data_IF_862026766628
#
_entry.id   IF_862026766628
#
_cell.length_a   1.000
_cell.length_b   1.000
_cell.length_c   1.000
_cell.angle_alpha   90.00
_cell.angle_beta   90.00
_cell.angle_gamma   90.00
#
_symmetry.space_group_name_H-M   'P 1'
#
loop_
_entity.id
_entity.type
_entity.pdbx_description
1 polymer ?
#
# COMPACT_ATOMS: atom_id res chain seq x y z
N UNK A 1 15.87 9.43 -0.09
CA UNK A 1 15.30 8.40 -0.53
C UNK A 1 14.06 8.53 -1.59
N UNK A 2 13.89 7.85 -2.50
CA UNK A 2 12.80 7.61 -3.42
C UNK A 2 11.55 7.36 -3.30
N UNK A 3 10.83 6.76 -3.79
CA UNK A 3 9.68 5.93 -3.85
C UNK A 3 10.07 4.94 -4.51
N UNK A 4 10.79 4.78 -5.98
CA UNK A 4 11.10 3.45 -5.97
C UNK A 4 12.48 2.77 -5.16
N UNK A 5 13.07 3.54 -4.46
CA UNK A 5 14.46 2.79 -3.64
C UNK A 5 13.39 2.43 -1.80
N UNK A 6 12.48 3.04 -1.65
CA UNK A 6 11.70 2.81 -0.57
C UNK A 6 10.48 1.51 -0.76
N UNK A 7 10.38 1.62 -2.12
CA UNK A 7 9.47 -0.06 -2.20
C UNK A 7 10.45 -1.29 -2.59
N UNK A 8 11.58 -0.87 -3.24
CA UNK A 8 12.81 -2.01 -3.20
C UNK A 8 12.83 -2.38 -1.95
N UNK A 9 13.57 -1.23 -0.88
CA UNK A 9 13.88 -1.90 0.31
C UNK A 9 12.95 -2.98 1.01
N UNK A 10 12.16 -2.25 1.07
CA UNK A 10 10.76 -2.85 1.78
C UNK A 10 9.47 -3.43 0.87
N UNK A 11 10.12 -4.32 0.04
CA UNK A 11 8.87 -5.07 -1.03
C UNK A 11 8.58 -6.55 -0.15
N UNK A 12 9.50 -6.77 0.70
CA UNK A 12 8.98 -8.61 1.27
C UNK A 12 8.04 -7.72 2.44
N UNK A 13 8.39 -6.93 3.32
CA UNK A 13 7.58 -7.00 4.22
C UNK A 13 5.97 -6.49 3.90
N UNK A 14 6.48 -5.54 2.66
CA UNK A 14 5.01 -5.03 2.39
C UNK A 14 3.98 -5.95 1.53
N UNK A 15 4.92 -7.03 0.47
CA UNK A 15 4.00 -7.95 -0.20
C UNK A 15 3.58 -8.60 1.32
N UNK A 16 4.68 -9.40 1.73
CA UNK A 16 3.88 -10.35 3.17
C UNK A 16 2.53 -9.45 4.19
N UNK A 17 2.27 -7.80 4.47
CA UNK A 17 1.59 -7.63 5.20
C UNK A 17 0.07 -7.06 4.63
N UNK A 18 0.32 -6.68 3.14
CA UNK A 18 -0.49 -6.25 2.18
C UNK A 18 -1.44 -7.45 1.93
N UNK A 19 -0.79 -8.52 1.58
CA UNK A 19 -1.08 -10.08 1.69
C UNK A 19 -1.92 -11.17 2.68
N UNK A 20 -1.44 -10.65 4.17
CA UNK A 20 -2.10 -10.94 4.78
C UNK A 20 -2.88 -10.46 5.45
N UNK A 21 -3.18 -8.98 5.47
CA UNK A 21 -4.33 -8.01 5.83
C UNK A 21 -5.45 -8.32 4.85
N UNK A 22 -5.43 -8.90 3.67
CA UNK A 22 -6.44 -9.24 2.26
C UNK A 22 -6.91 -10.31 2.74
N UNK A 23 -5.67 -11.16 3.52
CA UNK A 23 -6.13 -12.69 3.18
C UNK A 23 -7.25 -13.00 4.78
N UNK A 24 -6.94 -12.48 5.78
CA UNK A 24 -7.52 -12.01 6.74
C UNK A 24 -8.38 -11.73 7.32
N UNK A 25 -8.45 -10.33 6.84
CA UNK A 25 -9.66 -9.16 7.27
C UNK A 25 -10.62 -8.76 5.55
N UNK A 26 -9.85 -9.35 4.18
CA UNK A 26 -10.58 -9.03 2.85
C UNK A 26 -12.34 -9.61 2.75
N UNK A 27 -12.54 -10.33 3.85
CA UNK A 27 -14.16 -11.29 3.92
C UNK A 27 -14.78 -9.96 4.39
N UNK A 28 -14.65 -9.33 5.36
CA UNK A 28 -15.03 -8.22 6.54
C UNK A 28 -14.94 -6.78 5.94
N UNK A 29 -14.05 -6.56 5.20
CA UNK A 29 -13.11 -5.20 4.60
C UNK A 29 -12.63 -5.42 3.07
N UNK A 30 -13.52 -5.35 2.05
CA UNK A 30 -13.30 -5.30 0.97
C UNK A 30 -12.54 -4.62 0.62
N UNK A 31 -12.15 -3.58 1.05
CA UNK A 31 -11.30 -2.02 0.50
C UNK A 31 -9.49 -2.78 0.90
N UNK A 32 -9.62 -3.66 1.99
CA UNK A 32 -8.28 -4.13 1.75
C UNK A 32 -8.08 -5.15 0.86
N UNK A 33 -8.78 -6.19 -0.02
CA UNK A 33 -7.99 -6.74 -1.01
C UNK A 33 -8.19 -5.56 -2.19
N UNK A 34 -8.56 -4.29 -2.25
CA UNK A 34 -8.50 -3.32 -3.70
C UNK A 34 -6.98 -2.86 -2.71
N UNK A 35 -6.38 -2.45 -1.57
CA UNK A 35 -5.34 -2.11 -1.15
C UNK A 35 -4.56 -2.77 -1.83
N UNK A 36 -3.87 -4.46 -1.56
CA UNK A 36 -3.77 -5.38 -1.73
C UNK A 36 -3.22 -5.00 -3.37
N UNK A 37 -4.41 -5.06 -4.18
CA UNK A 37 -4.52 -5.62 -5.71
C UNK A 37 -3.65 -4.01 -6.06
N UNK A 38 -4.04 -3.04 -5.39
CA UNK A 38 -3.21 -1.95 -5.81
C UNK A 38 -1.42 -1.54 -5.75
N UNK A 39 -1.21 -2.49 -4.84
CA UNK A 39 0.45 -2.27 -4.62
C UNK A 39 1.06 -3.58 -5.25
N UNK A 40 0.19 -4.45 -6.06
CA UNK A 40 0.50 -4.92 -7.29
C UNK A 40 0.82 -4.69 -8.04
N UNK A 41 0.00 -3.55 -8.66
CA UNK A 41 0.06 -2.56 -10.06
C UNK A 41 1.39 -1.99 -9.62
N UNK A 42 1.39 -1.02 -8.48
CA UNK A 42 2.41 -0.41 -8.13
C UNK A 42 3.83 -0.84 -7.97
N UNK A 43 4.12 -2.25 -7.83
CA UNK A 43 5.42 -3.08 -7.83
C UNK A 43 5.38 -3.77 -9.57
N UNK A 44 4.63 -4.14 -9.88
CA UNK A 44 4.63 -4.09 -11.69
C UNK A 44 5.13 -3.05 -12.15
N UNK A 45 4.29 -1.65 -12.49
CA UNK A 45 5.15 -0.51 -12.73
C UNK A 45 6.86 -0.14 -12.27
N UNK A 46 6.96 -0.01 -11.24
CA UNK A 46 8.47 -0.24 -10.56
C UNK A 46 9.30 -1.42 -11.16
N UNK A 47 9.08 -2.25 -11.22
CA UNK A 47 9.69 -3.51 -12.11
C UNK A 47 9.84 -3.22 -13.39
N UNK A 48 8.58 -2.69 -14.14
CA UNK A 48 8.63 -1.90 -15.52
C UNK A 48 9.53 -0.44 -15.56
N UNK A 49 10.38 0.08 -14.57
CA UNK A 49 10.88 1.09 -14.80
C UNK A 49 9.64 2.43 -14.86
N UNK A 50 8.39 2.01 -15.15
CA UNK A 50 7.39 3.15 -14.85
C UNK A 50 7.45 3.96 -13.43
N UNK A 51 8.02 4.88 -13.70
CA UNK A 51 7.84 5.70 -12.38
C UNK A 51 6.44 6.63 -12.50
N UNK A 52 5.32 6.73 -13.08
CA UNK A 52 3.95 7.31 -12.89
C UNK A 52 3.16 6.27 -12.22
N UNK A 53 3.25 6.86 -10.77
CA UNK A 53 2.34 6.32 -9.93
C UNK A 53 0.78 7.36 -9.22
N UNK A 54 0.68 8.11 -10.44
CA UNK A 54 -0.39 9.22 -9.79
C UNK A 54 -1.49 8.27 -9.22
N UNK A 55 -1.94 7.16 -10.64
CA UNK A 55 -3.39 6.19 -10.60
C UNK A 55 -3.21 5.77 -9.24
N UNK A 56 -2.34 5.22 -9.27
CA UNK A 56 -1.93 4.23 -7.91
C UNK A 56 -2.31 4.55 -6.12
N UNK A 57 -1.57 5.89 -6.33
CA UNK A 57 -1.96 6.68 -5.20
C UNK A 57 -3.01 7.12 -5.02
N UNK A 58 -3.38 7.95 -5.74
CA UNK A 58 -5.25 8.31 -6.17
C UNK A 58 -5.93 7.23 -5.57
N UNK A 59 -5.83 5.89 -5.84
CA UNK A 59 -6.51 5.02 -5.91
C UNK A 59 -6.06 4.31 -4.16
N UNK A 60 -5.15 4.49 -3.89
CA UNK A 60 -4.93 3.65 -2.77
C UNK A 60 -5.36 4.99 -0.96
N UNK A 61 -5.46 6.12 -1.79
CA UNK A 61 -6.16 7.58 -0.84
C UNK A 61 -7.48 7.15 -0.77
N UNK A 62 -8.19 6.75 -1.92
CA UNK A 62 -9.20 6.64 -2.01
C UNK A 62 -9.53 5.40 -1.21
N UNK A 63 -9.26 4.22 -1.55
CA UNK A 63 -9.28 2.67 -0.77
C UNK A 63 -9.07 3.01 0.83
N UNK A 64 -8.29 3.72 1.74
CA UNK A 64 -8.17 3.84 2.87
C UNK A 64 -8.41 4.97 3.60
N UNK A 65 -9.59 5.74 3.16
CA UNK A 65 -10.13 6.96 3.50
C UNK A 65 -8.39 7.99 4.01
N UNK A 66 -7.58 8.22 2.70
CA UNK A 66 -6.20 9.22 3.21
C UNK A 66 -5.67 8.02 4.23
N UNK A 67 -5.55 6.75 4.13
CA UNK A 67 -4.78 5.91 5.31
C UNK A 67 -5.27 6.06 6.39
N UNK A 68 -6.16 6.45 6.91
CA UNK A 68 -7.06 6.23 7.69
C UNK A 68 -6.50 4.88 8.62
N UNK A 69 -6.14 4.66 9.78
CA UNK A 69 -6.02 3.50 10.57
C UNK A 69 -7.68 3.19 11.58
N UNK A 70 -8.07 2.52 11.78
CA UNK A 70 -9.08 1.93 12.23
C UNK A 70 -8.55 1.76 13.68
N UNK A 71 -9.44 2.33 14.51
CA UNK A 71 -9.29 2.16 16.32
C UNK A 71 -8.77 0.57 16.87
N UNK A 72 -9.77 -0.10 16.22
CA UNK A 72 -10.01 -1.72 16.66
C UNK A 72 -8.50 -2.39 15.73
N UNK A 73 -7.66 -1.62 14.41
CA UNK A 73 -7.06 -2.65 13.46
C UNK A 73 -5.87 -3.06 14.20
N UNK A 74 -5.68 -4.58 14.02
CA UNK A 74 -4.32 -4.86 14.76
C UNK A 74 -3.07 -4.14 13.78
N UNK A 75 -1.77 -4.82 14.64
CA UNK A 75 -0.47 -4.53 14.75
C UNK A 75 -0.05 -4.49 13.22
N UNK A 76 -0.33 -5.31 12.21
CA UNK A 76 0.43 -5.89 11.20
C UNK A 76 -0.76 -4.60 9.71
N UNK A 77 -2.14 -4.41 10.17
CA UNK A 77 -3.05 -3.76 9.52
C UNK A 77 -2.65 -2.26 9.31
N UNK A 78 -2.45 -1.64 10.56
CA UNK A 78 -1.99 -0.19 11.36
C UNK A 78 -0.58 0.35 10.34
N UNK A 79 0.40 -0.66 10.59
CA UNK A 79 1.63 -0.63 10.09
C UNK A 79 1.72 -1.16 8.42
N UNK A 80 0.98 -1.98 7.66
CA UNK A 80 0.48 -1.77 6.17
C UNK A 80 -0.17 -0.34 5.84
N UNK A 81 -0.76 0.54 6.44
CA UNK A 81 -1.30 1.86 5.98
C UNK A 81 0.06 2.80 6.00
N UNK A 82 0.98 2.42 7.34
CA UNK A 82 1.90 3.88 7.68
C UNK A 82 2.31 3.24 6.78
N UNK A 83 3.03 2.36 6.35
CA UNK A 83 4.32 1.92 5.03
C UNK A 83 3.44 2.95 3.48
N UNK A 84 2.42 2.45 3.48
CA UNK A 84 1.88 2.55 1.75
C UNK A 84 1.56 4.37 1.92
N UNK A 85 1.24 5.28 3.34
CA UNK A 85 1.43 6.27 3.50
C UNK A 85 3.02 7.07 3.14
N UNK A 86 3.62 6.25 3.89
CA UNK A 86 5.23 6.72 3.79
C UNK A 86 5.76 7.31 2.37
N UNK A 87 5.22 6.18 1.62
CA UNK A 87 5.45 6.02 -0.06
C UNK A 87 4.86 6.60 -0.79
N UNK A 88 3.50 7.51 -0.65
CA UNK A 88 2.31 8.45 -1.08
C UNK A 88 3.39 9.78 -0.40
N UNK A 89 3.63 9.69 0.71
CA UNK A 89 4.25 11.10 0.88
C UNK A 89 5.79 11.54 0.52
N UNK A 90 6.75 10.27 -0.08
CA UNK A 90 7.88 10.28 -0.84
C UNK A 90 7.30 10.88 -2.68
N UNK A 91 6.10 10.47 -3.02
CA UNK A 91 5.41 10.90 -4.25
C UNK A 91 5.00 12.35 -4.11
N UNK A 92 4.16 12.41 -3.32
CA UNK A 92 3.54 14.10 -3.61
C UNK A 92 5.05 15.34 -2.94
N UNK A 93 5.72 15.23 -2.71
CA UNK A 93 6.99 15.36 -2.84
C UNK A 93 7.93 16.12 -3.34
#
# INVERSE_FOLDING_TARGET
>A
MTVNNFLKENQDILELYTKTVAKVHGDDFPEVIKVRNIYLDLEEKRLANNNDFAQEFEALREATNNYAIPEDACETFAATYKMLKKVDDLYTK
#
